data_IF_413279891302
#
_entry.id   IF_413279891302
#
_cell.length_a   1.000
_cell.length_b   1.000
_cell.length_c   1.000
_cell.angle_alpha   90.00
_cell.angle_beta   90.00
_cell.angle_gamma   90.00
#
_symmetry.space_group_name_H-M   'P 1'
#
loop_
_entity.id
_entity.type
_entity.pdbx_description
1 polymer ?
#
# COMPACT_ATOMS: atom_id res chain seq x y z
N UNK A 1 -4.26 1.54 27.71
CA UNK A 1 -3.67 0.59 26.69
C UNK A 1 -5.17 0.06 25.94
N UNK A 2 -5.46 -0.73 26.62
CA UNK A 2 -6.39 -1.89 25.88
C UNK A 2 -7.57 -1.39 24.87
N UNK A 3 -8.08 -0.22 25.79
CA UNK A 3 -9.35 0.89 25.40
C UNK A 3 -8.54 1.00 23.62
N UNK A 4 -7.74 1.41 23.15
CA UNK A 4 -7.08 1.92 22.02
C UNK A 4 -7.36 0.48 20.78
N UNK A 5 -7.28 -0.94 21.50
CA UNK A 5 -7.26 -1.66 20.48
C UNK A 5 -8.53 -2.00 20.21
N UNK A 6 -9.51 -1.56 20.88
CA UNK A 6 -10.94 -1.94 20.73
C UNK A 6 -11.38 -1.45 19.35
N UNK A 7 -11.24 -0.95 18.84
CA UNK A 7 -12.15 -0.18 17.37
C UNK A 7 -11.41 -1.01 16.60
N UNK A 8 -10.30 -1.38 16.28
CA UNK A 8 -9.43 -2.07 15.43
C UNK A 8 -9.75 -3.59 15.47
N UNK A 9 -10.03 -4.35 16.72
CA UNK A 9 -10.77 -5.42 16.83
C UNK A 9 -12.25 -5.82 16.26
N UNK A 10 -13.14 -4.86 16.79
CA UNK A 10 -14.17 -4.63 16.21
C UNK A 10 -14.15 -4.50 14.98
N UNK A 11 -13.65 -4.01 14.39
CA UNK A 11 -13.63 -3.85 13.01
C UNK A 11 -13.04 -5.27 11.75
N UNK A 12 -12.17 -6.16 13.06
CA UNK A 12 -11.59 -6.88 11.87
C UNK A 12 -12.61 -8.34 12.02
N UNK A 13 -12.96 -7.63 13.34
CA UNK A 13 -14.31 -9.33 13.62
C UNK A 13 -15.70 -8.79 12.11
N UNK A 14 -15.98 -7.65 12.36
CA UNK A 14 -16.97 -7.15 11.65
C UNK A 14 -16.55 -7.96 9.91
N UNK A 15 -15.41 -7.11 9.67
CA UNK A 15 -14.43 -7.43 8.62
C UNK A 15 -14.92 -9.42 8.14
N UNK A 16 -14.56 -9.74 9.44
CA UNK A 16 -14.33 -11.75 9.14
C UNK A 16 -15.60 -11.86 8.97
N UNK A 17 -16.86 -11.34 9.48
CA UNK A 17 -17.97 -12.00 9.52
C UNK A 17 -18.71 -11.40 8.35
N UNK A 18 -18.25 -10.41 8.03
CA UNK A 18 -19.27 -9.76 7.23
C UNK A 18 -18.93 -10.43 5.46
N UNK A 19 -17.61 -10.46 5.63
CA UNK A 19 -17.35 -11.30 4.18
C UNK A 19 -17.89 -12.78 3.66
N UNK A 20 -17.46 -13.78 4.17
CA UNK A 20 -18.61 -14.60 4.34
C UNK A 20 -19.73 -14.80 3.93
N UNK A 21 -20.53 -14.07 5.20
CA UNK A 21 -21.66 -14.06 5.04
C UNK A 21 -22.62 -13.35 3.28
N UNK A 22 -21.46 -13.02 2.96
CA UNK A 22 -22.10 -12.10 1.35
C UNK A 22 -21.76 -12.94 0.29
N UNK A 23 -20.89 -14.06 0.38
CA UNK A 23 -20.58 -14.93 -0.18
C UNK A 23 -21.31 -16.26 -0.10
N UNK A 24 -22.22 -16.17 0.98
CA UNK A 24 -23.00 -17.24 1.04
C UNK A 24 -24.55 -16.60 0.43
N UNK A 25 -24.93 -15.32 0.44
CA UNK A 25 -25.85 -15.02 0.03
C UNK A 25 -26.19 -14.52 -1.20
N UNK A 26 -25.01 -14.80 -1.74
CA UNK A 26 -24.89 -14.46 -3.54
C UNK A 26 -25.26 -15.59 -4.20
N UNK A 27 -26.43 -15.29 -5.03
CA UNK A 27 -27.49 -15.65 -5.71
C UNK A 27 -26.42 -16.97 -6.82
N UNK A 28 -26.65 -18.34 -6.20
CA UNK A 28 -25.63 -19.16 -7.89
C UNK A 28 -26.09 -19.23 -8.75
N UNK A 29 -25.47 -18.35 -9.45
CA UNK A 29 -26.44 -18.34 -10.92
C UNK A 29 -24.89 -19.10 -12.03
N UNK A 30 -24.81 -20.46 -12.10
CA UNK A 30 -23.16 -21.08 -12.73
C UNK A 30 -23.07 -20.81 -13.92
N UNK A 31 -23.13 -19.31 -14.96
CA UNK A 31 -22.85 -19.39 -16.00
C UNK A 31 -21.68 -18.62 -15.97
N UNK A 32 -20.20 -19.62 -15.86
CA UNK A 32 -18.73 -19.52 -15.37
C UNK A 32 -18.26 -19.36 -17.14
N UNK A 33 -17.96 -18.38 -17.45
CA UNK A 33 -17.80 -17.98 -18.74
C UNK A 33 -16.00 -17.79 -18.79
N UNK A 34 -15.19 -19.44 -19.00
CA UNK A 34 -13.70 -19.34 -19.36
C UNK A 34 -13.02 -18.65 -19.84
N UNK A 35 -13.64 -17.67 -20.85
CA UNK A 35 -12.99 -16.97 -21.63
C UNK A 35 -12.80 -15.38 -20.81
N UNK A 36 -13.01 -15.23 -19.82
CA UNK A 36 -12.39 -14.18 -18.91
C UNK A 36 -11.78 -14.49 -17.88
N UNK A 37 -10.24 -13.91 -18.03
CA UNK A 37 -9.59 -14.46 -17.12
C UNK A 37 -9.58 -14.47 -15.80
N UNK A 38 -10.23 -13.29 -15.16
CA UNK A 38 -11.02 -13.24 -14.19
C UNK A 38 -12.20 -13.14 -13.88
N UNK A 39 -13.24 -14.03 -13.18
CA UNK A 39 -14.50 -13.18 -12.82
C UNK A 39 -14.65 -11.92 -12.59
N UNK A 40 -14.88 -11.08 -13.10
CA UNK A 40 -14.95 -9.38 -13.23
C UNK A 40 -15.86 -9.30 -12.05
N UNK A 41 -15.84 -9.69 -11.03
CA UNK A 41 -16.49 -9.05 -9.51
C UNK A 41 -17.08 -10.27 -8.76
N UNK A 42 -17.30 -9.61 -7.58
CA UNK A 42 -18.12 -10.70 -6.41
C UNK A 42 -19.76 -10.64 -7.34
N UNK A 43 -20.13 -11.63 -7.41
CA UNK A 43 -21.78 -12.03 -8.00
C UNK A 43 -22.84 -10.95 -7.27
N UNK A 44 -22.87 -10.76 -5.75
CA UNK A 44 -23.57 -10.06 -5.04
C UNK A 44 -23.35 -8.69 -5.73
N UNK A 45 -22.39 -8.31 -6.31
CA UNK A 45 -22.19 -6.31 -6.42
C UNK A 45 -23.37 -6.68 -8.00
N UNK A 46 -24.02 -7.70 -8.33
CA UNK A 46 -24.96 -7.61 -9.36
C UNK A 46 -26.08 -7.08 -8.85
N UNK A 47 -25.69 -7.69 -7.59
CA UNK A 47 -27.83 -6.81 -6.90
C UNK A 47 -27.41 -5.61 -6.69
N UNK A 48 -28.65 -4.49 -6.92
CA UNK A 48 -27.95 -2.98 -7.26
C UNK A 48 -28.03 -2.65 -5.45
N UNK A 49 -28.92 -3.48 -4.94
CA UNK A 49 -28.57 -2.89 -3.30
C UNK A 49 -27.43 -3.60 -2.65
N UNK A 50 -26.85 -4.50 -2.46
CA UNK A 50 -25.96 -5.41 -2.22
C UNK A 50 -24.94 -4.30 -2.13
N UNK A 51 -24.04 -4.40 -3.88
CA UNK A 51 -23.24 -3.90 -4.44
C UNK A 51 -22.76 -2.35 -3.83
N UNK A 52 -24.20 -1.45 -3.89
CA UNK A 52 -24.21 -0.14 -3.54
C UNK A 52 -23.70 0.21 -1.82
N UNK A 53 -24.72 -0.79 -1.11
CA UNK A 53 -23.94 -1.05 0.49
C UNK A 53 -23.07 -1.60 0.80
N UNK A 54 -22.37 -2.45 -0.02
CA UNK A 54 -20.93 -2.88 0.08
C UNK A 54 -19.81 -1.93 -0.57
N UNK A 55 -19.97 -0.83 -1.47
CA UNK A 55 -19.12 0.01 -1.72
C UNK A 55 -18.80 0.96 -0.71
N UNK A 56 -20.18 1.42 -0.14
CA UNK A 56 -20.42 2.69 0.78
C UNK A 56 -20.00 2.15 2.01
N UNK A 57 -20.07 0.53 2.35
CA UNK A 57 -19.36 0.62 3.57
C UNK A 57 -17.95 0.14 4.07
N UNK A 58 -17.35 -0.52 2.76
CA UNK A 58 -16.60 -1.25 2.42
C UNK A 58 -15.62 -0.42 1.71
N UNK A 59 -15.80 0.42 0.95
CA UNK A 59 -14.54 1.33 0.75
C UNK A 59 -14.71 2.83 1.06
N UNK A 60 -15.93 3.07 0.68
CA UNK A 60 -16.05 4.71 0.23
C UNK A 60 -16.12 5.93 2.17
N UNK A 61 -16.16 5.10 2.99
CA UNK A 61 -16.80 5.35 4.19
C UNK A 61 -15.12 5.17 5.15
N UNK A 62 -14.47 3.83 5.05
CA UNK A 62 -12.97 3.79 5.66
C UNK A 62 -12.25 4.76 4.62
N UNK A 63 -12.33 5.01 3.17
CA UNK A 63 -11.53 6.10 2.60
C UNK A 63 -11.83 7.45 2.93
N UNK A 64 -13.06 8.16 3.36
CA UNK A 64 -13.04 9.19 3.91
C UNK A 64 -12.47 9.29 5.38
N UNK A 65 -13.06 8.62 6.04
CA UNK A 65 -11.94 8.28 7.33
C UNK A 65 -10.69 8.52 7.59
N UNK A 66 -10.56 7.74 6.61
CA UNK A 66 -8.15 7.87 6.09
C UNK A 66 -7.86 9.58 5.87
N UNK A 67 -8.59 9.69 4.78
CA UNK A 67 -8.78 11.25 4.47
C UNK A 67 -8.68 12.34 5.20
N UNK A 68 -9.92 12.28 6.35
CA UNK A 68 -10.31 13.37 7.34
C UNK A 68 -9.08 13.07 8.51
N UNK A 69 -8.59 11.70 8.87
CA UNK A 69 -7.64 11.61 9.93
C UNK A 69 -6.02 11.77 9.47
N UNK A 70 -6.04 11.90 8.25
CA UNK A 70 -4.61 12.48 7.60
C UNK A 70 -4.83 13.57 7.69
N UNK A 71 -5.21 13.99 7.18
CA UNK A 71 -5.87 15.93 7.92
C UNK A 71 -5.80 16.45 8.75
N UNK A 72 -6.28 15.63 10.00
CA UNK A 72 -6.52 16.28 11.27
C UNK A 72 -4.61 15.82 11.47
N UNK A 73 -4.35 14.66 11.34
CA UNK A 73 -3.10 14.25 11.57
C UNK A 73 -1.97 15.90 11.69
N UNK A 74 -1.82 16.16 10.15
CA UNK A 74 -1.15 17.05 9.55
C UNK A 74 -1.40 18.37 10.61
N UNK A 75 -2.57 18.76 10.49
CA UNK A 75 -3.56 19.96 11.06
C UNK A 75 -2.67 19.54 12.77
N UNK A 76 -2.28 18.44 13.60
CA UNK A 76 -2.14 18.36 14.57
C UNK A 76 -0.41 18.71 15.05
N UNK A 77 0.03 18.34 13.50
CA UNK A 77 1.69 18.13 13.76
C UNK A 77 2.33 19.72 13.30
N UNK A 78 1.61 20.50 12.79
CA UNK A 78 1.69 21.85 12.29
C UNK A 78 2.05 22.60 13.38
N UNK A 79 0.27 21.83 14.51
CA UNK A 79 0.20 22.86 16.15
C UNK A 79 1.03 22.47 17.01
N UNK A 80 1.93 21.18 16.98
CA UNK A 80 2.64 20.69 17.49
C UNK A 80 4.37 20.98 17.73
N UNK A 81 4.72 21.49 16.15
CA UNK A 81 5.74 22.07 15.95
C UNK A 81 6.07 23.01 17.12
N UNK A 82 5.10 23.89 16.99
CA UNK A 82 5.61 25.30 17.98
C UNK A 82 5.48 24.46 19.66
N UNK A 83 5.17 23.54 20.05
CA UNK A 83 5.57 23.19 21.56
C UNK A 83 6.50 21.83 21.99
N UNK A 84 6.90 21.47 20.75
CA UNK A 84 8.16 20.65 21.58
C UNK A 84 9.39 21.83 21.08
N UNK A 85 10.23 21.49 22.22
CA UNK A 85 11.53 22.16 22.03
C UNK A 85 12.72 20.90 21.69
N UNK A 86 12.19 19.67 21.63
CA UNK A 86 13.14 18.77 22.09
C UNK A 86 13.08 17.94 20.15
N UNK A 87 14.14 18.29 19.61
CA UNK A 87 14.61 18.10 18.38
C UNK A 87 14.59 16.29 17.96
N UNK A 88 14.81 15.47 18.56
CA UNK A 88 15.38 14.51 18.19
C UNK A 88 14.08 13.47 17.97
N UNK A 89 13.12 13.70 19.22
CA UNK A 89 12.11 13.40 19.26
C UNK A 89 11.02 13.34 18.23
N UNK A 90 10.95 15.30 17.98
CA UNK A 90 9.95 15.50 16.74
C UNK A 90 10.43 14.86 15.29
N UNK A 91 11.85 14.49 15.23
CA UNK A 91 12.34 14.08 13.75
C UNK A 91 11.78 12.54 13.90
N UNK A 92 11.93 11.29 15.15
CA UNK A 92 11.48 10.23 14.99
C UNK A 92 9.51 9.92 14.98
N UNK A 93 9.37 11.50 15.65
CA UNK A 93 7.62 11.39 15.22
C UNK A 93 7.46 11.86 13.67
N UNK A 94 8.05 12.59 13.05
CA UNK A 94 7.80 13.17 11.62
C UNK A 94 8.24 11.62 10.76
N UNK A 95 9.33 11.31 11.21
CA UNK A 95 9.84 9.89 10.41
C UNK A 95 7.86 8.72 9.99
N UNK A 96 7.53 8.68 11.34
CA UNK A 96 6.49 7.57 11.35
C UNK A 96 5.50 7.97 10.35
N UNK A 97 4.54 9.62 11.15
CA UNK A 97 3.83 10.33 10.22
C UNK A 97 3.91 10.26 8.90
N UNK A 98 5.38 10.56 8.55
CA UNK A 98 5.35 10.77 6.55
C UNK A 98 5.21 9.64 6.38
N UNK A 99 5.18 8.45 7.08
CA UNK A 99 5.07 6.69 6.67
C UNK A 99 3.70 6.51 6.34
N UNK A 100 3.28 6.77 7.31
CA UNK A 100 1.55 6.84 7.59
C UNK A 100 0.90 7.15 6.44
N UNK A 101 1.34 8.85 6.09
CA UNK A 101 0.45 9.94 5.19
C UNK A 101 0.87 8.92 3.69
N UNK A 102 2.29 8.68 3.76
CA UNK A 102 2.73 7.66 2.23
C UNK A 102 1.61 6.76 1.97
N UNK A 103 1.38 5.94 3.35
CA UNK A 103 0.64 4.86 2.69
C UNK A 103 -0.69 4.97 2.57
N UNK A 104 -1.34 6.21 3.12
CA UNK A 104 -2.57 6.36 2.85
C UNK A 104 -2.59 7.01 1.47
N UNK A 105 -2.03 8.00 1.00
CA UNK A 105 -1.88 8.25 -0.25
C UNK A 105 -1.82 7.59 -1.05
N UNK A 106 -0.90 6.31 -0.83
CA UNK A 106 -0.95 5.34 -2.01
C UNK A 106 -2.19 4.48 -2.43
N UNK A 107 -2.49 4.55 -1.08
CA UNK A 107 -3.96 3.46 -0.98
C UNK A 107 -5.04 4.57 -1.82
N UNK A 108 -5.13 5.74 -1.36
CA UNK A 108 -5.91 6.89 -1.49
C UNK A 108 -5.96 6.73 -3.70
N UNK A 109 -4.52 6.61 -3.63
CA UNK A 109 -4.58 6.88 -5.44
C UNK A 109 -4.87 5.56 -6.33
N UNK A 110 -4.50 4.29 -5.41
CA UNK A 110 -5.00 2.97 -5.79
C UNK A 110 -6.39 2.71 -5.96
N UNK A 111 -6.90 3.23 -4.90
CA UNK A 111 -8.49 2.72 -5.08
C UNK A 111 -9.63 4.41 -5.72
N UNK A 112 -8.67 5.35 -5.50
CA UNK A 112 -9.60 6.36 -6.37
C UNK A 112 -10.29 6.12 -7.54
N UNK A 113 -9.34 5.53 -8.52
CA UNK A 113 -10.25 5.08 -9.73
C UNK A 113 -11.07 4.40 -9.84
N UNK A 114 -11.21 3.03 -9.22
CA UNK A 114 -12.07 2.25 -9.32
C UNK A 114 -13.33 2.98 -8.63
N UNK A 115 -13.27 3.56 -7.64
CA UNK A 115 -14.36 4.57 -7.06
C UNK A 115 -14.64 5.27 -7.96
N UNK A 116 -14.52 6.08 -8.66
CA UNK A 116 -14.64 7.28 -9.46
C UNK A 116 -15.73 6.11 -10.55
N UNK A 117 -15.02 5.40 -10.97
CA UNK A 117 -15.60 4.29 -12.41
C UNK A 117 -16.78 3.48 -11.70
N UNK A 118 -16.61 3.02 -10.54
CA UNK A 118 -18.03 2.67 -9.86
C UNK A 118 -19.24 3.38 -9.62
N UNK A 119 -19.18 4.47 -9.01
CA UNK A 119 -20.03 5.88 -8.66
C UNK A 119 -20.63 6.02 -10.30
N UNK A 120 -19.55 6.40 -11.50
CA UNK A 120 -19.97 6.70 -13.01
C UNK A 120 -21.03 5.53 -12.87
N UNK A 121 -20.90 4.29 -13.13
CA UNK A 121 -21.85 3.60 -13.27
C UNK A 121 -22.93 3.26 -12.34
N UNK A 122 -23.18 3.71 -11.22
CA UNK A 122 -24.05 3.54 -10.40
C UNK A 122 -25.05 5.04 -10.44
N UNK A 123 -24.46 5.47 -11.02
CA UNK A 123 -25.17 6.76 -11.43
C UNK A 123 -26.24 6.99 -12.48
N UNK A 124 -25.57 5.83 -13.06
CA UNK A 124 -26.60 5.89 -14.96
C UNK A 124 -26.84 4.73 -14.91
N UNK A 125 -28.04 4.69 -15.48
CA UNK A 125 -28.70 3.37 -15.41
C UNK A 125 -28.24 2.75 -17.01
N UNK A 126 -27.91 3.41 -17.58
CA UNK A 126 -27.27 2.68 -18.77
C UNK A 126 -25.84 3.45 -18.68
N UNK A 127 -24.80 2.88 -18.58
CA UNK A 127 -23.09 3.46 -18.50
C UNK A 127 -22.79 2.88 -19.64
N UNK A 128 -22.21 3.87 -20.57
CA UNK A 128 -21.11 3.57 -21.30
C UNK A 128 -20.71 2.78 -21.69
N UNK A 129 -20.53 1.83 -22.98
CA UNK A 129 -20.12 0.26 -22.93
C UNK A 129 -18.05 0.72 -22.24
N UNK A 130 -17.41 1.88 -22.80
CA UNK A 130 -15.91 2.07 -22.66
C UNK A 130 -15.82 2.35 -20.99
N UNK A 131 -17.01 2.67 -19.98
CA UNK A 131 -16.77 2.68 -18.77
C UNK A 131 -16.86 1.61 -17.95
N UNK A 132 -18.06 0.53 -18.51
CA UNK A 132 -18.07 -1.02 -17.96
C UNK A 132 -16.22 -1.53 -18.57
N UNK A 133 -16.37 -1.56 -19.84
CA UNK A 133 -15.16 -2.19 -20.50
C UNK A 133 -13.59 -1.76 -19.65
N UNK A 134 -13.89 -0.27 -19.15
CA UNK A 134 -13.00 0.17 -18.10
C UNK A 134 -12.39 -0.43 -16.85
N UNK A 135 -13.79 -0.54 -16.18
CA UNK A 135 -14.13 -1.16 -14.90
C UNK A 135 -13.69 -2.95 -14.71
N UNK A 136 -13.70 -3.35 -15.96
CA UNK A 136 -13.40 -4.86 -16.18
C UNK A 136 -11.82 -4.58 -16.62
N UNK A 137 -11.36 -3.49 -17.10
CA UNK A 137 -9.66 -3.70 -17.50
C UNK A 137 -8.84 -3.89 -16.33
N UNK A 138 -7.92 -5.06 -17.05
CA UNK A 138 -6.62 -5.57 -16.43
C UNK A 138 -5.92 -4.53 -15.39
N UNK A 139 -5.63 -3.20 -16.44
CA UNK A 139 -5.43 -2.15 -15.70
C UNK A 139 -5.39 -1.64 -14.27
N UNK A 140 -6.75 -1.12 -14.06
CA UNK A 140 -7.59 -0.91 -13.07
C UNK A 140 -7.50 -1.47 -12.20
N UNK A 141 -7.62 -2.81 -11.90
CA UNK A 141 -7.50 -3.98 -11.07
C UNK A 141 -5.82 -4.01 -10.49
N UNK A 142 -4.86 -4.08 -11.51
CA UNK A 142 -3.81 -4.14 -11.17
C UNK A 142 -2.67 -3.12 -10.08
N UNK A 143 -3.40 -1.71 -10.56
CA UNK A 143 -3.46 -0.78 -9.92
C UNK A 143 -3.59 -1.05 -8.30
N UNK A 144 -4.48 -1.43 -7.93
CA UNK A 144 -4.81 -1.39 -6.58
C UNK A 144 -4.15 -2.59 -5.90
N UNK A 145 -3.93 -3.45 -6.52
CA UNK A 145 -2.87 -4.60 -6.22
C UNK A 145 -1.30 -4.19 -6.20
N UNK A 146 -1.46 -3.47 -7.33
CA UNK A 146 0.21 -2.47 -6.96
C UNK A 146 0.42 -1.70 -5.68
N UNK A 147 -0.87 -0.83 -5.57
CA UNK A 147 -0.41 -0.11 -4.13
C UNK A 147 -0.61 -0.94 -2.68
N UNK A 148 -1.02 -2.57 -3.43
CA UNK A 148 -1.04 -3.33 -1.85
C UNK A 148 0.38 -3.73 -2.19
N UNK A 149 0.83 -3.78 -2.67
CA UNK A 149 2.14 -4.89 -2.78
C UNK A 149 3.43 -3.94 -2.55
N UNK A 150 3.06 -2.59 -2.94
CA UNK A 150 3.83 -1.59 -2.39
C UNK A 150 3.92 -0.73 -0.74
N UNK A 151 2.93 -0.86 -0.40
CA UNK A 151 2.40 -1.02 0.87
C UNK A 151 3.98 -1.35 2.44
N UNK A 152 4.26 -2.71 2.19
CA UNK A 152 5.26 -3.24 2.89
C UNK A 152 6.89 -2.15 2.34
N UNK A 153 6.83 -1.85 1.55
CA UNK A 153 7.70 -1.58 0.38
C UNK A 153 8.35 -0.10 1.36
N UNK A 154 7.15 0.56 1.02
CA UNK A 154 6.90 2.30 2.07
C UNK A 154 7.30 1.78 3.39
N UNK A 155 7.09 1.08 3.50
CA UNK A 155 6.78 1.07 5.64
C UNK A 155 8.46 0.64 5.80
N UNK A 156 9.13 -0.22 4.91
CA UNK A 156 10.46 -0.24 4.56
C UNK A 156 11.45 0.92 4.73
N UNK A 157 11.12 1.67 3.80
CA UNK A 157 11.74 2.59 3.38
C UNK A 157 11.30 3.78 4.46
N UNK A 158 10.42 4.24 5.63
CA UNK A 158 9.93 5.02 5.91
C UNK A 158 10.97 4.76 7.28
N UNK A 159 11.58 3.58 7.89
CA UNK A 159 11.74 3.08 9.08
C UNK A 159 13.58 4.32 8.93
N UNK A 160 14.06 4.63 9.86
CA UNK A 160 15.22 5.39 9.99
C UNK A 160 16.08 4.75 10.41
N UNK A 161 16.16 3.61 11.48
CA UNK A 161 17.06 2.34 11.75
C UNK A 161 17.00 1.60 10.75
N UNK A 162 16.30 1.17 9.80
CA UNK A 162 16.78 0.47 9.25
C UNK A 162 17.66 0.71 8.12
N UNK A 163 17.11 2.03 7.74
CA UNK A 163 18.21 2.75 6.57
C UNK A 163 19.38 2.99 6.89
N UNK A 164 19.83 3.45 8.45
CA UNK A 164 20.98 3.30 9.03
C UNK A 164 21.50 2.35 8.62
N UNK A 165 21.15 0.95 9.33
CA UNK A 165 21.84 -0.12 9.05
C UNK A 165 21.98 -1.06 7.90
N UNK A 166 21.23 -0.58 6.82
CA UNK A 166 20.89 -1.06 5.32
C UNK A 166 22.52 -0.18 4.74
N UNK A 167 22.66 0.95 4.75
CA UNK A 167 23.45 1.66 4.66
C UNK A 167 24.91 1.44 5.21
N UNK A 168 24.98 1.29 6.82
CA UNK A 168 26.41 0.83 7.11
C UNK A 168 26.68 -0.79 6.49
N UNK A 169 25.62 -1.46 6.75
CA UNK A 169 26.08 -2.86 5.50
C UNK A 169 26.82 -3.02 4.20
N UNK A 170 26.04 -1.75 3.29
CA UNK A 170 26.49 -1.09 2.19
C UNK A 170 28.27 -0.56 2.00
N UNK A 171 28.21 0.07 3.32
CA UNK A 171 29.26 0.18 3.58
C UNK A 171 30.35 -0.68 3.88
N UNK A 172 30.24 -1.58 4.89
CA UNK A 172 30.65 -2.32 5.01
C UNK A 172 31.32 -3.11 4.25
N UNK A 173 30.13 -3.23 3.28
CA UNK A 173 30.50 -4.06 2.17
C UNK A 173 31.68 -3.80 1.15
N UNK A 174 31.59 -2.25 0.62
CA UNK A 174 32.54 -1.58 0.32
C UNK A 174 33.93 -1.45 0.46
N UNK A 175 34.02 -1.20 1.90
CA UNK A 175 35.05 -1.16 2.36
C UNK A 175 35.99 -2.55 2.26
N UNK A 176 35.51 -3.69 2.44
CA UNK A 176 35.75 -4.80 2.25
C UNK A 176 36.27 -5.59 0.93
N UNK A 177 36.02 -4.76 -0.31
CA UNK A 177 35.73 -4.82 -1.58
C UNK A 177 37.43 -4.11 -1.97
N UNK A 178 37.82 -3.05 -1.07
CA UNK A 178 38.87 -1.97 -1.60
C UNK A 178 39.99 -2.63 -0.93
N UNK A 179 39.94 -4.04 0.18
CA UNK A 179 40.84 -4.45 0.32
C UNK A 179 41.55 -5.69 -0.17
N UNK A 180 40.29 -6.34 -0.93
CA UNK A 180 41.02 -7.42 -1.44
C UNK A 180 41.68 -7.15 -2.98
N UNK A 181 42.02 -5.74 -3.43
CA UNK A 181 42.26 -5.33 -4.98
C UNK A 181 43.79 -4.89 -4.80
N UNK A 182 44.12 -4.89 -3.94
CA UNK A 182 45.61 -4.41 -3.73
C UNK A 182 47.01 -5.41 -4.08
N UNK A 183 46.23 -6.82 -3.66
CA UNK A 183 47.31 -7.52 -3.38
C UNK A 183 47.78 -7.88 -4.82
N UNK A 184 47.22 -8.01 -5.77
CA UNK A 184 47.42 -8.63 -7.16
C UNK A 184 48.59 -8.05 -7.67
N UNK A 185 48.77 -6.52 -7.53
CA UNK A 185 49.94 -5.89 -8.35
C UNK A 185 51.43 -5.72 -7.92
N UNK A 186 51.16 -6.62 -6.63
CA UNK A 186 52.58 -6.82 -6.19
C UNK A 186 53.77 -8.30 -6.10
N UNK A 187 52.73 -9.46 -6.88
CA UNK A 187 53.47 -9.88 -6.98
C UNK A 187 53.82 -10.19 -8.70
N UNK A 188 53.63 -9.28 -9.97
CA UNK A 188 54.03 -9.22 -11.02
C UNK A 188 55.56 -8.32 -11.38
N UNK A 189 56.18 -8.02 -10.29
CA UNK A 189 57.15 -7.20 -9.82
C UNK A 189 58.60 -8.23 -9.51
N UNK A 190 58.21 -9.05 -9.24
CA UNK A 190 59.21 -9.41 -8.30
C UNK A 190 59.77 -11.43 -9.19
N UNK A 191 59.09 -11.45 -10.47
CA UNK A 191 59.18 -12.37 -11.44
C UNK A 191 60.09 -12.17 -12.51
N UNK A 192 60.51 -10.92 -12.76
CA UNK A 192 61.51 -10.52 -13.80
C UNK A 192 62.58 -10.49 -13.50
N UNK A 193 63.39 -11.03 -12.20
CA UNK A 193 64.48 -10.72 -11.93
C UNK A 193 65.84 -12.21 -11.85
N UNK A 194 65.33 -13.48 -12.89
CA UNK A 194 65.75 -14.50 -12.88
C UNK A 194 65.53 -14.69 -13.85
N UNK A 195 66.44 -14.42 -15.10
CA UNK A 195 66.86 -14.98 -16.22
C UNK A 195 68.45 -14.67 -16.49
N UNK A 196 69.12 -15.56 -15.98
CA UNK A 196 70.61 -15.80 -16.63
C UNK A 196 70.46 -16.70 -17.43
#
# INVERSE_FOLDING_TARGET
MIVHYVPMIVLAIAAFIYSPTLVMLAPRKEEFDDSVPVCGGSCYQLLPGIGTFDLVFTIFIPLSFIISFNCILVIRVMKQKRRMLQKDIWKKNLGMMIQLLLISMLHVTGWMPIVIVMLIVMANNNPPIIVVQLQASWILLNIMYIAVITNPLVCMFAIPEIKEKMFSLLNSIRIRRQQISPSINNQTHTSSIKKN
#
